data_IF_819216217455
#
_entry.id   IF_819216217455
#
_cell.length_a   1.000
_cell.length_b   1.000
_cell.length_c   1.000
_cell.angle_alpha   90.00
_cell.angle_beta   90.00
_cell.angle_gamma   90.00
#
_symmetry.space_group_name_H-M   'P 1'
#
loop_
_entity.id
_entity.type
_entity.pdbx_description
1 polymer ?
#
# COMPACT_ATOMS: atom_id res chain seq x y z
N UNK A 1 -35.68 15.81 -63.67
CA UNK A 1 -36.35 15.75 -62.42
C UNK A 1 -35.78 14.14 -61.94
N UNK A 2 -36.03 12.79 -61.96
CA UNK A 2 -35.60 11.54 -62.06
C UNK A 2 -34.27 11.74 -61.24
N UNK A 3 -33.30 12.28 -61.64
CA UNK A 3 -31.76 12.18 -60.79
C UNK A 3 -32.16 13.18 -59.38
N UNK A 4 -32.69 14.41 -59.93
CA UNK A 4 -32.82 15.14 -58.79
C UNK A 4 -33.62 14.36 -57.34
N UNK A 5 -34.55 13.31 -57.85
CA UNK A 5 -35.38 12.88 -56.71
C UNK A 5 -34.51 12.18 -56.30
N UNK A 6 -33.70 10.71 -56.95
CA UNK A 6 -32.70 9.84 -56.82
C UNK A 6 -31.88 10.48 -55.62
N UNK A 7 -30.95 11.67 -56.05
CA UNK A 7 -30.01 12.41 -55.17
C UNK A 7 -30.97 12.63 -53.82
N UNK A 8 -31.82 12.94 -53.55
CA UNK A 8 -32.59 13.57 -52.87
C UNK A 8 -32.82 12.18 -51.44
N UNK A 9 -33.44 11.16 -52.12
CA UNK A 9 -33.79 9.91 -51.85
C UNK A 9 -32.27 9.34 -51.06
N UNK A 10 -31.72 9.57 -51.46
CA UNK A 10 -30.15 8.67 -51.55
C UNK A 10 -29.55 9.82 -49.86
N UNK A 11 -29.84 10.83 -50.30
CA UNK A 11 -29.56 11.88 -49.09
C UNK A 11 -30.41 11.40 -47.74
N UNK A 12 -31.74 11.05 -48.03
CA UNK A 12 -32.67 11.16 -46.55
C UNK A 12 -32.05 9.68 -46.15
N UNK A 13 -31.92 8.99 -46.99
CA UNK A 13 -31.69 7.35 -46.41
C UNK A 13 -30.10 7.39 -46.01
N UNK A 14 -29.40 8.32 -46.35
CA UNK A 14 -28.30 8.60 -45.43
C UNK A 14 -28.23 9.00 -44.35
N UNK A 15 -28.88 10.36 -44.45
CA UNK A 15 -28.75 11.42 -43.20
C UNK A 15 -29.66 10.37 -42.23
N UNK A 16 -30.90 9.39 -42.33
CA UNK A 16 -31.44 8.89 -41.49
C UNK A 16 -31.08 7.58 -40.73
N UNK A 17 -30.02 7.23 -41.34
CA UNK A 17 -29.03 6.31 -40.70
C UNK A 17 -27.88 6.57 -40.41
N UNK A 18 -27.26 7.70 -40.66
CA UNK A 18 -25.79 8.11 -40.19
C UNK A 18 -26.24 8.29 -38.85
N UNK A 19 -25.14 7.71 -37.76
CA UNK A 19 -25.10 7.93 -36.49
C UNK A 19 -24.24 9.42 -36.27
N UNK A 20 -24.65 10.14 -35.04
CA UNK A 20 -23.98 11.39 -34.76
C UNK A 20 -23.66 11.13 -33.38
N UNK A 21 -22.40 11.68 -32.81
CA UNK A 21 -22.19 11.43 -31.41
C UNK A 21 -22.65 13.16 -30.70
N UNK A 22 -23.65 12.58 -29.71
CA UNK A 22 -24.20 14.02 -28.95
C UNK A 22 -23.55 14.00 -27.62
N UNK A 23 -23.01 14.99 -27.21
CA UNK A 23 -22.27 15.12 -26.00
C UNK A 23 -23.11 15.76 -24.88
N UNK A 24 -23.65 15.10 -23.57
CA UNK A 24 -24.76 15.83 -22.86
C UNK A 24 -24.22 15.93 -22.07
N UNK A 25 -24.66 17.32 -20.89
CA UNK A 25 -23.87 17.69 -19.23
C UNK A 25 -24.63 17.87 -18.99
N UNK A 26 -24.74 17.04 -17.60
CA UNK A 26 -25.07 16.68 -16.09
C UNK A 26 -24.20 17.56 -15.36
N UNK A 27 -25.19 18.60 -14.81
CA UNK A 27 -25.03 19.61 -13.82
C UNK A 27 -25.44 19.13 -12.22
N UNK A 28 -24.26 19.22 -11.61
CA UNK A 28 -23.98 19.07 -10.48
C UNK A 28 -24.27 17.68 -10.20
N UNK A 29 -23.75 16.16 -10.28
CA UNK A 29 -24.16 15.32 -10.56
C UNK A 29 -23.82 14.54 -8.96
N UNK A 30 -24.57 13.82 -8.22
CA UNK A 30 -24.73 13.24 -7.92
C UNK A 30 -24.05 11.71 -7.46
N UNK A 31 -23.41 11.19 -6.49
CA UNK A 31 -22.88 9.89 -6.73
C UNK A 31 -23.48 9.17 -7.01
N UNK A 32 -24.76 8.69 -6.45
CA UNK A 32 -25.53 7.91 -7.57
C UNK A 32 -25.62 8.29 -9.07
N UNK A 33 -25.62 9.40 -9.59
CA UNK A 33 -26.22 9.74 -10.37
C UNK A 33 -25.06 8.98 -11.82
N UNK A 34 -23.76 9.68 -11.55
CA UNK A 34 -22.36 9.03 -12.03
C UNK A 34 -22.26 7.65 -11.41
N UNK A 35 -22.73 6.71 -10.69
CA UNK A 35 -22.34 5.34 -10.17
C UNK A 35 -23.47 4.97 -11.85
N UNK A 36 -24.58 5.38 -12.02
CA UNK A 36 -25.35 5.44 -12.87
C UNK A 36 -25.29 5.29 -14.82
N UNK A 37 -24.45 6.66 -14.61
CA UNK A 37 -23.56 7.05 -16.01
C UNK A 37 -22.77 6.19 -16.01
N UNK A 38 -21.60 5.55 -15.54
CA UNK A 38 -20.41 4.70 -15.42
C UNK A 38 -21.43 3.34 -16.14
N UNK A 39 -22.20 2.78 -15.12
CA UNK A 39 -22.90 1.48 -15.52
C UNK A 39 -23.24 1.90 -16.85
N UNK A 40 -23.81 2.57 -17.46
CA UNK A 40 -25.01 3.05 -18.96
C UNK A 40 -23.85 3.09 -19.71
N UNK A 41 -22.64 3.95 -19.83
CA UNK A 41 -22.34 4.76 -20.69
C UNK A 41 -20.66 4.79 -20.59
N UNK A 42 -19.85 3.58 -19.93
CA UNK A 42 -18.96 3.81 -19.25
C UNK A 42 -17.45 4.35 -19.70
N UNK A 43 -17.42 4.65 -21.45
CA UNK A 43 -16.61 4.60 -21.71
C UNK A 43 -16.36 6.57 -22.57
N UNK A 44 -17.57 7.36 -22.22
CA UNK A 44 -17.27 8.53 -22.81
C UNK A 44 -17.54 9.26 -21.54
N UNK A 45 -17.86 8.65 -20.37
CA UNK A 45 -18.19 9.59 -19.43
C UNK A 45 -16.74 10.79 -18.68
N UNK A 46 -17.05 11.66 -18.80
CA UNK A 46 -15.88 12.61 -18.15
C UNK A 46 -16.54 13.69 -17.09
N UNK A 47 -15.75 13.72 -15.58
CA UNK A 47 -16.10 14.52 -14.54
C UNK A 47 -14.82 14.84 -13.89
N UNK A 48 -14.91 15.65 -14.10
CA UNK A 48 -13.25 16.48 -13.53
C UNK A 48 -13.86 16.85 -11.88
N UNK A 49 -13.16 16.50 -11.57
CA UNK A 49 -12.68 17.19 -10.10
C UNK A 49 -12.59 18.95 -9.90
N UNK A 50 -13.26 19.15 -8.77
CA UNK A 50 -12.88 20.09 -8.55
C UNK A 50 -11.47 20.84 -7.83
N UNK A 51 -11.01 19.91 -7.13
CA UNK A 51 -9.60 19.72 -6.75
C UNK A 51 -8.77 18.85 -7.25
N UNK A 52 -7.26 18.36 -7.72
CA UNK A 52 -6.57 18.11 -8.52
C UNK A 52 -5.66 16.73 -7.34
N UNK A 53 -5.37 16.90 -6.27
CA UNK A 53 -5.63 16.54 -4.99
C UNK A 53 -6.06 16.46 -3.69
N UNK A 54 -5.42 15.01 -3.65
CA UNK A 54 -6.38 14.99 -1.93
C UNK A 54 -5.57 13.64 -1.52
N UNK A 55 -5.50 14.24 0.28
CA UNK A 55 -4.96 12.98 1.30
C UNK A 55 -5.59 12.09 1.41
N UNK A 56 -5.16 10.35 1.55
CA UNK A 56 -5.54 9.70 1.55
C UNK A 56 -6.35 9.91 3.35
N UNK A 57 -5.84 10.30 3.79
CA UNK A 57 -6.84 11.01 5.58
C UNK A 57 -7.70 11.59 5.64
N UNK A 58 -8.59 12.07 4.18
CA UNK A 58 -9.62 12.82 4.45
C UNK A 58 -10.70 11.49 3.74
N UNK A 59 -10.45 10.38 3.41
CA UNK A 59 -11.35 9.35 3.00
C UNK A 59 -10.68 7.60 3.41
N UNK A 60 -10.06 7.65 3.97
CA UNK A 60 -8.95 6.27 4.34
C UNK A 60 -9.07 6.55 5.97
N UNK A 61 -9.86 5.41 6.80
CA UNK A 61 -9.16 5.40 8.36
C UNK A 61 -8.43 4.12 7.93
N UNK A 62 -7.39 4.14 9.27
CA UNK A 62 -6.36 2.87 8.98
C UNK A 62 -5.95 2.73 10.51
N UNK A 63 -6.08 1.77 11.01
CA UNK A 63 -5.67 1.37 12.36
C UNK A 63 -4.84 -0.20 12.26
N UNK A 64 -4.01 -0.26 13.37
CA UNK A 64 -3.09 -1.70 13.89
C UNK A 64 -3.45 -2.17 14.94
N UNK A 65 -3.72 -3.33 15.32
CA UNK A 65 -3.75 -4.17 16.62
C UNK A 65 -2.17 -4.62 16.79
N UNK A 66 -1.57 -4.10 17.54
CA UNK A 66 -0.42 -4.87 18.29
C UNK A 66 -0.98 -6.32 18.98
N UNK A 67 -0.04 -7.29 19.09
CA UNK A 67 -0.07 -8.69 19.64
C UNK A 67 0.13 -7.78 21.34
N UNK A 68 -0.50 -8.85 22.17
CA UNK A 68 -0.74 -8.38 23.39
C UNK A 68 0.69 -8.18 24.16
N UNK A 69 1.73 -9.02 23.64
CA UNK A 69 2.98 -8.92 24.47
C UNK A 69 3.36 -7.45 24.21
N UNK A 70 3.00 -6.88 23.39
CA UNK A 70 3.19 -5.18 23.32
C UNK A 70 2.99 -4.09 23.95
N UNK A 71 1.76 -4.45 24.48
CA UNK A 71 0.57 -3.98 25.20
C UNK A 71 1.01 -4.51 26.34
N UNK A 72 1.47 -5.53 26.82
CA UNK A 72 1.22 -6.01 28.22
C UNK A 72 2.36 -5.69 28.92
N UNK A 73 1.98 -5.91 30.57
CA UNK A 73 2.97 -5.40 31.91
C UNK A 73 5.05 -6.23 31.26
N UNK A 74 4.71 -7.33 31.08
CA UNK A 74 5.78 -7.41 30.17
C UNK A 74 6.76 -7.19 29.54
N UNK A 75 6.65 -6.04 29.08
CA UNK A 75 7.50 -4.78 28.53
C UNK A 75 7.43 -3.36 29.49
N UNK A 76 7.30 -3.46 30.64
CA UNK A 76 6.92 -2.15 31.68
C UNK A 76 8.33 -2.61 32.40
N UNK A 77 9.05 -0.99 32.66
CA UNK A 77 9.81 -0.92 33.23
C UNK A 77 9.67 -1.65 34.88
N UNK A 78 8.91 -1.86 35.83
CA UNK A 78 8.89 -2.62 36.90
C UNK A 78 9.23 -3.96 36.97
N UNK A 79 8.43 -4.13 35.31
CA UNK A 79 8.90 -5.78 35.40
C UNK A 79 10.52 -6.22 35.55
N UNK A 80 10.65 -5.58 34.65
CA UNK A 80 12.10 -5.62 33.88
C UNK A 80 13.08 -5.31 35.31
N UNK A 81 13.33 -4.89 35.79
CA UNK A 81 13.60 -4.16 37.23
C UNK A 81 13.69 -5.65 38.24
N UNK A 82 11.97 -6.11 38.50
CA UNK A 82 11.92 -6.79 39.41
C UNK A 82 12.95 -8.23 38.85
N UNK A 83 12.99 -8.68 37.73
CA UNK A 83 13.66 -9.59 37.35
C UNK A 83 15.51 -9.15 37.59
N UNK A 84 15.83 -8.09 37.33
CA UNK A 84 17.45 -7.38 37.78
C UNK A 84 17.73 -8.21 38.72
N UNK A 85 17.07 -8.30 39.77
CA UNK A 85 17.30 -8.95 41.60
C UNK A 85 18.00 -8.02 41.94
N UNK A 86 19.62 -8.40 42.35
CA UNK A 86 20.60 -7.19 43.36
C UNK A 86 21.76 -7.20 42.30
N UNK A 87 21.82 -7.67 41.62
CA UNK A 87 22.91 -7.59 40.14
C UNK A 87 24.13 -8.20 40.22
N UNK A 88 24.04 -9.37 41.54
CA UNK A 88 25.12 -10.17 41.61
C UNK A 88 24.93 -12.09 41.25
N UNK A 89 25.15 -11.89 39.74
CA UNK A 89 24.98 -13.33 38.84
C UNK A 89 26.56 -13.92 38.93
N UNK A 90 27.71 -13.62 39.60
CA UNK A 90 28.66 -14.32 39.43
C UNK A 90 28.93 -15.75 40.03
N UNK A 91 27.52 -16.32 40.34
CA UNK A 91 28.20 -17.52 40.83
C UNK A 91 26.65 -18.70 40.37
N UNK A 92 25.87 -17.65 39.32
CA UNK A 92 24.61 -18.15 38.92
C UNK A 92 25.21 -19.04 37.00
N UNK A 93 24.74 -20.10 37.13
CA UNK A 93 25.28 -20.39 36.18
C UNK A 93 24.30 -19.94 34.25
N UNK A 94 25.04 -19.93 33.69
CA UNK A 94 24.77 -19.26 32.46
C UNK A 94 22.98 -19.33 31.85
N UNK A 95 22.55 -20.63 31.73
CA UNK A 95 21.07 -21.27 31.66
C UNK A 95 20.25 -20.38 32.34
N UNK A 96 20.74 -19.82 33.82
CA UNK A 96 19.72 -19.52 34.56
C UNK A 96 19.05 -18.41 34.08
N UNK A 97 17.73 -18.69 34.77
CA UNK A 97 16.65 -17.67 34.43
C UNK A 97 17.02 -16.20 35.14
N UNK A 98 17.28 -16.25 36.27
CA UNK A 98 17.10 -15.56 37.11
C UNK A 98 18.98 -14.55 36.33
N UNK A 99 19.85 -14.91 36.29
CA UNK A 99 20.97 -14.11 35.45
C UNK A 99 20.74 -13.92 33.93
N UNK A 100 19.53 -14.18 33.44
CA UNK A 100 19.84 -13.46 32.06
C UNK A 100 18.29 -13.44 31.31
N UNK A 101 17.18 -13.68 32.50
CA UNK A 101 16.06 -13.37 32.02
C UNK A 101 15.71 -11.75 31.96
N UNK A 102 16.28 -10.95 32.25
CA UNK A 102 16.23 -9.43 31.87
C UNK A 102 16.60 -9.26 30.90
N UNK A 103 17.08 -10.23 30.10
CA UNK A 103 17.85 -9.60 28.73
C UNK A 103 16.58 -10.11 27.11
N UNK A 104 15.67 -10.53 27.73
CA UNK A 104 14.69 -10.97 27.27
C UNK A 104 13.67 -10.05 27.26
N UNK A 105 13.24 -9.89 28.42
CA UNK A 105 12.26 -8.52 28.17
C UNK A 105 12.65 -7.34 27.57
N UNK A 106 14.37 -6.82 28.07
CA UNK A 106 14.78 -5.56 27.53
C UNK A 106 14.80 -5.56 25.77
N UNK A 107 15.02 -6.81 25.19
CA UNK A 107 15.14 -7.18 23.24
C UNK A 107 13.64 -7.01 23.24
N UNK A 108 12.72 -7.64 24.15
CA UNK A 108 11.49 -7.76 23.67
C UNK A 108 10.59 -6.33 23.61
N UNK A 109 11.22 -5.54 24.55
CA UNK A 109 10.46 -4.46 24.78
C UNK A 109 11.07 -2.98 23.36
N UNK A 110 12.44 -3.38 23.22
CA UNK A 110 12.86 -3.10 22.43
C UNK A 110 12.17 -3.09 20.79
N UNK A 111 12.48 -4.31 20.58
CA UNK A 111 11.34 -4.71 19.66
C UNK A 111 10.17 -4.44 18.83
N UNK A 112 9.21 -4.13 20.51
CA UNK A 112 7.78 -3.46 20.54
C UNK A 112 7.95 -2.49 20.60
N UNK A 113 8.68 -1.57 21.04
CA UNK A 113 8.96 0.11 20.92
C UNK A 113 9.42 0.16 19.52
N UNK A 114 10.23 -0.75 18.33
CA UNK A 114 10.73 -0.38 17.06
C UNK A 114 9.53 -1.14 16.42
N UNK A 115 8.59 -1.56 16.74
CA UNK A 115 7.60 -2.42 15.48
C UNK A 115 6.53 -1.47 15.85
N UNK A 116 6.53 -0.69 16.93
CA UNK A 116 5.10 0.56 17.53
C UNK A 116 5.27 1.51 16.59
N UNK A 117 6.58 2.20 16.33
CA UNK A 117 6.99 3.07 15.98
C UNK A 117 6.99 2.54 14.04
N UNK A 118 7.18 1.49 13.96
CA UNK A 118 7.11 1.43 12.09
C UNK A 118 6.17 1.07 12.09
N UNK A 119 4.93 0.54 12.95
CA UNK A 119 3.47 0.56 12.32
C UNK A 119 2.92 2.53 12.52
N UNK A 120 3.21 3.13 13.42
CA UNK A 120 2.75 4.07 13.50
C UNK A 120 3.31 5.16 12.29
N UNK A 121 4.76 4.96 11.80
CA UNK A 121 5.24 5.95 10.53
C UNK A 121 4.48 5.31 9.45
N UNK A 122 4.31 4.22 9.25
CA UNK A 122 3.48 3.18 7.79
C UNK A 122 2.28 4.25 8.01
N UNK A 123 1.50 4.22 9.20
CA UNK A 123 0.24 4.90 8.80
C UNK A 123 0.48 6.43 8.72
N UNK A 124 1.14 7.21 9.42
CA UNK A 124 1.06 8.40 9.32
C UNK A 124 1.33 8.47 7.76
N UNK A 125 2.58 8.10 7.20
CA UNK A 125 3.30 7.69 5.77
C UNK A 125 1.68 7.79 5.00
N UNK A 126 1.36 6.68 5.24
CA UNK A 126 0.03 6.14 4.22
C UNK A 126 -1.10 7.44 4.23
N UNK A 127 -1.25 8.11 5.78
CA UNK A 127 -2.27 9.30 5.29
C UNK A 127 -2.05 9.84 4.94
N UNK A 128 -0.57 10.55 4.50
CA UNK A 128 0.09 11.80 4.16
C UNK A 128 0.09 11.67 2.76
N UNK A 129 -0.30 10.50 2.08
CA UNK A 129 -0.16 10.08 0.72
C UNK A 129 -1.54 11.05 -0.28
N UNK A 130 -0.87 11.24 -1.50
CA UNK A 130 -1.97 12.38 -2.09
C UNK A 130 -2.16 11.26 -3.21
N UNK A 131 -3.79 11.18 -3.28
CA UNK A 131 -4.69 10.75 -4.94
C UNK A 131 -4.62 12.14 -6.06
N UNK A 132 -3.42 11.90 -6.88
CA UNK A 132 -3.96 12.95 -8.27
C UNK A 132 -4.82 12.36 -9.26
N UNK A 133 -6.20 12.96 -9.40
CA UNK A 133 -6.85 12.91 -10.22
C UNK A 133 -7.57 14.24 -10.63
N UNK A 134 -7.42 14.39 -12.01
CA UNK A 134 -8.47 15.46 -12.30
C UNK A 134 -9.73 14.96 -12.50
N UNK A 135 -10.42 13.75 -12.43
CA UNK A 135 -11.29 13.15 -13.27
C UNK A 135 -12.40 12.33 -11.49
N UNK A 136 -13.34 12.32 -11.41
CA UNK A 136 -14.04 11.66 -10.64
C UNK A 136 -12.88 9.72 -10.78
N UNK A 137 -12.75 8.80 -10.22
CA UNK A 137 -12.60 7.55 -10.10
C UNK A 137 -13.57 6.80 -9.90
N UNK A 138 -14.22 5.55 -10.80
CA UNK A 138 -14.83 4.58 -10.38
C UNK A 138 -14.77 3.86 -9.07
N UNK A 139 -15.63 3.65 -7.86
CA UNK A 139 -15.53 3.07 -7.18
C UNK A 139 -14.69 1.67 -6.99
N UNK A 140 -14.95 0.92 -7.49
CA UNK A 140 -13.93 -0.59 -7.77
C UNK A 140 -12.72 0.29 -8.12
N UNK A 141 -12.11 0.70 -9.29
CA UNK A 141 -10.93 1.21 -9.00
C UNK A 141 -10.62 1.78 -8.25
N UNK A 142 -10.92 2.66 -7.34
CA UNK A 142 -10.67 3.54 -6.42
C UNK A 142 -10.24 2.81 -5.09
N UNK A 143 -11.21 1.77 -5.05
CA UNK A 143 -11.04 0.80 -3.56
C UNK A 143 -9.59 -0.28 -4.28
N UNK A 144 -9.33 -1.06 -5.34
CA UNK A 144 -8.55 -1.51 -5.43
C UNK A 144 -7.38 -0.97 -5.41
N UNK A 145 -6.94 0.31 -6.38
CA UNK A 145 -5.74 1.18 -6.36
C UNK A 145 -5.35 1.33 -5.03
N UNK A 146 -6.23 2.13 -3.59
CA UNK A 146 -5.89 2.44 -2.50
C UNK A 146 -5.65 0.98 -1.36
N UNK A 147 -6.17 -0.51 -1.85
CA UNK A 147 -5.79 -1.34 -1.42
C UNK A 147 -4.62 -1.84 -1.69
N UNK A 148 -4.61 -2.22 -2.92
CA UNK A 148 -3.14 -2.64 -3.37
C UNK A 148 -1.97 -1.74 -2.88
N UNK A 149 -2.39 -0.62 -2.85
CA UNK A 149 -1.24 0.59 -2.18
C UNK A 149 -0.93 0.44 -0.87
N UNK A 150 -2.43 0.84 0.07
CA UNK A 150 -1.80 -0.21 1.24
C UNK A 150 -1.18 -1.75 1.78
N UNK A 151 -1.70 -2.25 1.14
CA UNK A 151 -0.98 -3.40 1.17
C UNK A 151 0.31 -3.73 1.29
N UNK A 152 0.62 -3.11 -0.67
CA UNK A 152 2.09 -3.20 -0.80
C UNK A 152 3.01 -2.49 0.23
N UNK A 153 2.88 -0.97 0.76
CA UNK A 153 3.43 -0.13 1.66
C UNK A 153 3.31 -0.69 3.07
N UNK A 154 2.82 -1.82 3.50
CA UNK A 154 2.51 -2.03 4.70
C UNK A 154 3.72 -3.55 4.34
N UNK A 155 3.63 -4.22 2.99
CA UNK A 155 4.67 -5.50 3.06
C UNK A 155 5.97 -4.76 2.96
N UNK A 156 6.20 -4.26 2.64
CA UNK A 156 7.83 -3.27 2.14
C UNK A 156 8.12 -2.41 3.72
N UNK A 157 7.44 -1.74 4.49
CA UNK A 157 7.82 -1.32 5.60
C UNK A 157 8.37 -2.67 6.73
N UNK A 158 7.46 -3.68 6.55
CA UNK A 158 7.81 -5.06 7.38
C UNK A 158 8.59 -5.58 7.59
N UNK A 159 9.12 -5.87 6.02
CA UNK A 159 10.67 -6.07 5.11
C UNK A 159 11.92 -5.52 5.75
N UNK A 160 11.16 -4.22 5.52
CA UNK A 160 12.22 -3.40 6.11
C UNK A 160 12.46 -3.69 7.56
N UNK A 161 12.01 -3.31 8.05
CA UNK A 161 12.13 -3.63 9.45
C UNK A 161 12.42 -5.19 9.64
N UNK A 162 12.21 -6.63 9.33
CA UNK A 162 12.77 -7.40 9.52
C UNK A 162 14.56 -7.27 8.87
N UNK A 163 14.64 -6.60 7.66
CA UNK A 163 16.19 -6.45 6.94
C UNK A 163 16.85 -6.03 7.86
N UNK A 164 16.42 -4.84 8.90
CA UNK A 164 17.45 -4.65 9.91
C UNK A 164 17.94 -5.38 10.85
N UNK A 165 17.36 -6.46 11.45
CA UNK A 165 17.58 -7.11 12.76
C UNK A 165 18.32 -8.04 12.17
N UNK A 166 17.54 -8.48 10.94
CA UNK A 166 18.62 -9.87 10.34
C UNK A 166 20.54 -9.11 9.79
N UNK A 167 20.18 -7.63 10.01
CA UNK A 167 21.69 -7.37 9.70
C UNK A 167 22.18 -7.22 11.05
N UNK A 168 21.77 -6.85 12.07
CA UNK A 168 21.81 -6.67 13.54
C UNK A 168 22.83 -8.17 13.82
N UNK A 169 21.82 -9.13 13.93
CA UNK A 169 22.18 -10.76 13.74
C UNK A 169 23.41 -10.44 13.43
N UNK A 170 23.20 -10.83 12.22
CA UNK A 170 24.60 -11.20 11.10
C UNK A 170 25.99 -10.54 11.91
N UNK A 171 25.92 -9.28 12.07
CA UNK A 171 27.07 -8.89 13.07
C UNK A 171 27.36 -8.98 14.04
N UNK A 172 26.56 -9.34 15.06
CA UNK A 172 26.70 -10.09 16.15
C UNK A 172 27.56 -11.43 16.20
N UNK A 173 26.65 -12.12 15.56
CA UNK A 173 27.74 -13.48 15.07
C UNK A 173 29.21 -13.86 14.56
N UNK A 174 29.17 -12.61 13.03
CA UNK A 174 30.63 -12.69 12.62
C UNK A 174 31.33 -12.05 13.17
N UNK A 175 31.16 -10.86 14.22
CA UNK A 175 32.53 -10.17 14.93
C UNK A 175 32.06 -10.20 16.22
N UNK A 176 33.42 -11.12 16.66
CA UNK A 176 34.19 -11.57 17.73
C UNK A 176 33.71 -10.57 19.37
N UNK A 177 32.74 -9.69 18.89
CA UNK A 177 31.98 -9.03 20.10
C UNK A 177 30.97 -9.49 20.91
N UNK A 178 32.17 -9.26 22.56
CA UNK A 178 31.31 -9.71 23.53
C UNK A 178 29.95 -9.38 24.16
N UNK A 179 28.87 -10.10 23.61
CA UNK A 179 27.56 -9.12 24.43
C UNK A 179 27.85 -9.05 26.17
N UNK A 180 26.86 -8.65 26.62
CA UNK A 180 27.11 -7.49 27.80
C UNK A 180 27.19 -9.24 29.20
N UNK A 181 26.38 -10.24 28.40
CA UNK A 181 25.70 -11.21 28.87
C UNK A 181 26.73 -12.61 28.68
N UNK A 182 27.60 -11.93 27.97
CA UNK A 182 28.84 -13.25 27.23
C UNK A 182 28.52 -14.10 27.07
N UNK A 183 26.95 -14.11 26.22
CA UNK A 183 26.53 -15.29 25.80
C UNK A 183 27.18 -16.07 24.08
N UNK A 184 27.79 -15.01 23.94
CA UNK A 184 28.45 -15.69 22.55
C UNK A 184 29.65 -15.56 22.37
N UNK A 185 30.58 -14.89 22.91
CA UNK A 185 32.09 -14.82 23.66
C UNK A 185 32.31 -14.88 24.70
N UNK A 186 33.54 -15.22 25.28
CA UNK A 186 34.49 -14.78 26.27
C UNK A 186 35.32 -14.84 26.93
N UNK A 187 36.12 -14.31 27.56
CA UNK A 187 37.52 -13.70 27.78
C UNK A 187 37.83 -14.68 28.53
N UNK A 188 39.20 -15.58 27.78
CA UNK A 188 39.43 -17.09 28.07
C UNK A 188 41.13 -16.72 29.29
N UNK A 189 40.81 -16.01 30.38
CA UNK A 189 42.11 -15.88 31.38
C UNK A 189 42.31 -17.41 31.74
N UNK A 190 42.96 -18.07 30.68
CA UNK A 190 43.74 -19.37 30.85
C UNK A 190 45.17 -18.68 32.24
N UNK A 191 45.37 -19.05 33.15
CA UNK A 191 46.56 -18.35 34.18
C UNK A 191 47.77 -18.98 33.76
N UNK A 192 48.38 -19.52 32.54
CA UNK A 192 49.21 -19.63 32.72
C UNK A 192 49.91 -18.39 32.67
N UNK A 193 51.51 -18.11 34.02
CA UNK A 193 51.77 -17.18 34.38
C UNK A 193 52.88 -16.71 33.19
N UNK A 194 52.85 -17.25 31.92
CA UNK A 194 53.77 -16.89 31.34
C UNK A 194 53.37 -16.41 30.12
N UNK A 195 52.05 -16.01 29.63
CA UNK A 195 51.68 -14.81 29.07
C UNK A 195 51.71 -13.86 28.56
N UNK A 196 52.88 -12.76 28.16
CA UNK A 196 52.88 -11.67 28.25
C UNK A 196 51.33 -10.58 27.78
N UNK A 197 51.14 -10.02 29.08
CA UNK A 197 49.67 -9.18 29.06
C UNK A 197 49.41 -8.59 27.95
N UNK A 198 49.60 -8.66 26.82
CA UNK A 198 49.58 -7.51 25.35
C UNK A 198 48.24 -8.76 24.76
N UNK A 199 47.74 -9.59 25.11
CA UNK A 199 46.95 -10.41 24.32
C UNK A 199 45.63 -10.36 25.28
N UNK A 200 44.18 -10.33 24.85
CA UNK A 200 43.04 -11.17 25.43
C UNK A 200 42.54 -12.01 24.82
N UNK A 201 42.80 -13.37 24.91
CA UNK A 201 41.84 -14.10 24.16
C UNK A 201 40.82 -14.37 24.35
N UNK A 202 39.67 -14.52 23.51
CA UNK A 202 38.26 -14.74 23.41
C UNK A 202 38.12 -16.18 23.29
N UNK A 203 37.15 -17.02 23.51
CA UNK A 203 36.63 -18.31 23.19
C UNK A 203 34.93 -18.23 23.30
N UNK A 204 34.59 -18.58 22.01
CA UNK A 204 33.65 -18.77 21.86
C UNK A 204 32.21 -19.42 22.64
N UNK A 205 31.01 -19.25 22.91
CA UNK A 205 30.50 -20.14 23.94
C UNK A 205 29.92 -21.11 23.04
N UNK A 206 29.50 -22.74 23.63
CA UNK A 206 28.76 -24.39 22.87
C UNK A 206 27.97 -24.22 23.45
N UNK A 207 26.21 -24.59 23.27
CA UNK A 207 25.45 -25.00 23.40
C UNK A 207 25.80 -26.59 23.08
N UNK A 208 26.35 -27.30 23.79
CA UNK A 208 26.72 -28.60 23.82
C UNK A 208 27.68 -29.02 22.37
N UNK A 209 27.98 -30.42 22.24
CA UNK A 209 29.75 -30.54 21.97
C UNK A 209 29.35 -30.21 20.55
N UNK A 210 28.29 -29.83 19.57
CA UNK A 210 28.75 -30.01 18.58
C UNK A 210 27.94 -28.38 17.76
N UNK A 211 27.59 -27.54 19.02
CA UNK A 211 26.98 -26.58 18.62
C UNK A 211 27.60 -25.25 19.33
N UNK A 212 28.78 -24.66 18.51
CA UNK A 212 29.28 -23.37 18.72
C UNK A 212 28.82 -22.05 18.14
N UNK A 213 28.57 -21.17 18.58
CA UNK A 213 28.70 -19.52 18.63
C UNK A 213 29.23 -18.87 17.92
N UNK A 214 30.30 -19.32 17.27
CA UNK A 214 31.16 -18.88 16.55
C UNK A 214 30.82 -19.35 15.06
N UNK A 215 30.36 -20.87 15.01
CA UNK A 215 29.61 -21.12 13.60
C UNK A 215 28.37 -21.15 13.26
N UNK A 216 27.49 -21.27 14.56
CA UNK A 216 25.98 -20.59 14.17
C UNK A 216 25.13 -19.97 15.65
N UNK A 217 24.63 -19.36 14.73
CA UNK A 217 23.58 -18.31 15.45
C UNK A 217 22.52 -19.10 15.89
N UNK A 218 21.85 -20.19 15.20
CA UNK A 218 21.03 -21.04 15.61
C UNK A 218 21.09 -21.76 17.26
N UNK A 219 22.31 -21.53 17.52
CA UNK A 219 22.66 -22.82 19.04
C UNK A 219 22.00 -22.60 20.05
N UNK A 220 21.12 -23.73 20.65
CA UNK A 220 20.31 -23.22 21.63
C UNK A 220 20.31 -24.05 22.59
N UNK A 221 20.02 -23.82 24.21
CA UNK A 221 20.08 -24.96 25.02
C UNK A 221 18.80 -24.56 25.87
N UNK A 222 17.46 -25.05 26.80
CA UNK A 222 16.84 -24.93 27.81
C UNK A 222 16.91 -23.57 28.60
N UNK A 223 16.24 -23.15 29.16
CA UNK A 223 16.41 -22.12 30.31
C UNK A 223 15.75 -22.70 31.62
N UNK A 224 16.75 -22.85 32.55
CA UNK A 224 16.09 -23.16 34.21
C UNK A 224 16.00 -22.72 35.21
N UNK A 225 15.33 -22.20 36.05
CA UNK A 225 15.76 -22.06 37.27
C UNK A 225 15.30 -23.30 38.20
N UNK A 226 16.46 -23.04 38.67
CA UNK A 226 17.18 -24.30 40.24
C UNK A 226 17.07 -25.34 39.00
N UNK A 227 16.37 -26.47 39.21
CA UNK A 227 15.94 -27.91 38.39
C UNK A 227 15.08 -27.94 37.17
N UNK A 228 14.24 -27.07 37.19
CA UNK A 228 13.36 -27.13 36.37
C UNK A 228 13.56 -26.00 35.00
N UNK A 229 13.20 -26.75 34.13
CA UNK A 229 13.11 -25.87 32.93
C UNK A 229 11.91 -25.30 32.62
N UNK A 230 12.22 -23.96 31.95
CA UNK A 230 11.48 -22.45 32.24
C UNK A 230 10.78 -22.58 30.93
N UNK A 231 9.29 -23.12 30.86
CA UNK A 231 8.62 -23.55 29.51
C UNK A 231 8.79 -22.49 28.43
N UNK A 232 8.86 -22.32 26.93
CA UNK A 232 8.79 -21.43 26.26
C UNK A 232 10.02 -20.37 26.57
N UNK A 233 11.16 -20.30 26.95
CA UNK A 233 12.27 -20.00 27.01
C UNK A 233 13.10 -20.56 26.56
N UNK A 234 13.54 -19.98 25.86
CA UNK A 234 15.30 -20.59 25.11
C UNK A 234 16.44 -19.88 25.12
N UNK A 235 17.49 -20.09 25.83
CA UNK A 235 19.00 -19.67 25.62
C UNK A 235 19.75 -19.92 24.42
N UNK A 236 20.20 -19.31 23.94
CA UNK A 236 20.85 -18.58 22.42
C UNK A 236 22.04 -17.78 22.38
N UNK A 237 23.25 -17.72 21.56
CA UNK A 237 24.02 -17.19 21.42
C UNK A 237 24.05 -15.41 21.67
N UNK A 238 22.73 -15.01 21.44
CA UNK A 238 22.36 -13.60 21.77
C UNK A 238 21.65 -13.75 22.68
N UNK A 239 21.07 -12.63 23.26
CA UNK A 239 19.50 -11.72 24.09
C UNK A 239 19.16 -11.60 22.82
N UNK A 240 19.08 -11.57 21.47
CA UNK A 240 18.47 -11.57 20.19
C UNK A 240 18.38 -12.84 20.16
N UNK A 241 19.07 -13.56 20.00
CA UNK A 241 18.57 -15.19 19.33
C UNK A 241 17.78 -15.75 20.44
N UNK A 242 17.90 -15.67 21.62
CA UNK A 242 17.48 -16.54 22.76
C UNK A 242 15.59 -16.16 22.89
N UNK A 243 15.60 -14.81 22.96
CA UNK A 243 14.02 -14.25 22.43
C UNK A 243 13.69 -14.96 21.23
N UNK A 244 14.39 -14.67 20.10
CA UNK A 244 13.73 -14.98 19.05
C UNK A 244 13.48 -16.11 18.46
N UNK A 245 14.12 -17.13 19.62
CA UNK A 245 14.05 -18.96 19.14
C UNK A 245 12.84 -19.14 20.29
N UNK A 246 12.82 -18.15 21.54
CA UNK A 246 11.57 -18.31 22.51
C UNK A 246 10.11 -18.56 21.82
N UNK A 247 9.15 -18.91 22.68
CA UNK A 247 7.79 -19.04 22.25
C UNK A 247 7.05 -18.08 23.88
N UNK A 248 7.66 -18.68 24.29
CA UNK A 248 6.96 -17.17 25.67
C UNK A 248 5.96 -17.59 26.12
N UNK A 249 5.69 -19.35 26.19
CA UNK A 249 4.13 -19.74 26.46
C UNK A 249 4.32 -20.15 28.13
N UNK A 250 5.31 -20.00 28.63
CA UNK A 250 5.02 -19.19 29.97
C UNK A 250 4.41 -17.99 30.69
N UNK A 251 4.38 -16.97 29.41
CA UNK A 251 3.85 -15.94 29.82
C UNK A 251 2.49 -16.00 29.90
N UNK A 252 1.57 -17.26 29.72
CA UNK A 252 0.45 -17.62 29.52
C UNK A 252 -0.45 -18.68 30.34
N UNK A 253 1.00 -18.92 31.37
CA UNK A 253 0.41 -19.93 32.51
C UNK A 253 0.34 -19.34 34.10
N UNK A 254 -0.20 -19.29 34.85
CA UNK A 254 -0.10 -18.52 36.32
C UNK A 254 0.91 -19.23 37.13
N UNK A 255 0.94 -20.56 36.94
CA UNK A 255 2.14 -21.49 37.63
C UNK A 255 3.60 -21.06 36.99
N UNK A 256 3.67 -21.31 35.90
CA UNK A 256 4.77 -20.67 35.49
C UNK A 256 5.39 -19.44 35.65
N UNK A 257 4.18 -18.42 35.25
CA UNK A 257 4.49 -17.12 36.02
C UNK A 257 5.03 -16.75 37.10
N UNK A 258 4.39 -17.81 38.16
CA UNK A 258 4.87 -16.78 39.55
C UNK A 258 6.53 -17.96 39.54
N UNK A 259 7.11 -18.96 38.42
CA UNK A 259 8.36 -19.34 38.58
C UNK A 259 9.44 -18.07 38.61
N UNK A 260 8.99 -17.30 37.45
CA UNK A 260 9.34 -16.53 36.73
C UNK A 260 9.56 -14.94 37.54
N UNK A 261 8.35 -14.71 38.27
CA UNK A 261 8.34 -13.72 39.05
C UNK A 261 9.17 -13.39 40.46
N UNK A 262 10.29 -13.25 40.28
CA UNK A 262 11.27 -13.42 41.21
C UNK A 262 10.96 -12.89 42.36
N UNK A 263 10.63 -11.69 42.33
CA UNK A 263 10.32 -10.47 43.20
C UNK A 263 8.58 -10.44 44.12
N UNK A 264 7.61 -11.31 43.53
CA UNK A 264 6.34 -11.43 43.45
C UNK A 264 5.49 -10.47 43.16
N UNK A 265 5.72 -9.64 42.17
CA UNK A 265 4.98 -8.25 42.06
C UNK A 265 3.49 -9.20 41.87
N UNK A 266 2.61 -7.87 42.42
CA UNK A 266 1.21 -8.43 42.46
C UNK A 266 0.13 -8.16 41.17
N UNK A 267 0.68 -7.72 40.54
CA UNK A 267 0.38 -7.02 39.52
C UNK A 267 0.52 -7.59 38.10
N UNK A 268 1.66 -8.52 38.04
CA UNK A 268 1.73 -9.67 36.96
C UNK A 268 0.62 -10.63 37.08
N UNK A 269 0.04 -10.58 35.92
CA UNK A 269 -0.98 -11.67 36.00
C UNK A 269 -0.43 -12.52 34.11
N UNK A 270 -0.85 -13.81 33.95
CA UNK A 270 -0.66 -14.32 32.43
C UNK A 270 -1.05 -13.32 31.24
N UNK A 271 -0.84 -13.54 30.05
CA UNK A 271 -1.61 -13.41 29.02
C UNK A 271 -2.37 -13.88 28.92
N UNK A 272 -3.78 -13.25 27.93
CA UNK A 272 -4.91 -14.19 27.64
C UNK A 272 -4.70 -14.85 26.69
N UNK A 273 -4.94 -16.01 27.06
CA UNK A 273 -5.01 -17.47 25.84
C UNK A 273 -6.26 -17.40 25.56
N UNK A 274 -7.00 -16.91 25.31
CA UNK A 274 -8.58 -16.37 25.07
C UNK A 274 -8.87 -15.48 23.95
N UNK A 275 -8.09 -14.48 23.73
CA UNK A 275 -7.70 -13.39 22.92
C UNK A 275 -7.35 -13.74 21.73
N UNK A 276 -8.43 -13.40 20.53
CA UNK A 276 -7.96 -14.15 19.10
C UNK A 276 -6.41 -13.47 18.70
N UNK A 277 -5.76 -14.18 18.32
CA UNK A 277 -4.56 -14.20 17.62
C UNK A 277 -4.56 -14.97 16.69
N UNK A 278 -3.38 -14.49 15.70
CA UNK A 278 -3.43 -14.83 14.55
C UNK A 278 -2.30 -15.69 14.53
N UNK A 279 -1.08 -15.61 15.33
CA UNK A 279 -0.10 -16.40 16.24
C UNK A 279 -0.60 -17.67 17.18
N UNK A 280 -0.59 -19.04 16.31
CA UNK A 280 -0.47 -19.90 17.44
C UNK A 280 0.30 -19.69 18.91
N UNK A 281 -0.37 -20.10 20.00
CA UNK A 281 0.14 -20.29 21.34
C UNK A 281 1.65 -20.32 21.55
N UNK A 282 2.33 -21.82 20.52
CA UNK A 282 3.99 -21.87 20.38
C UNK A 282 4.44 -21.36 19.09
N UNK A 283 4.00 -20.40 18.41
CA UNK A 283 4.85 -19.77 17.58
C UNK A 283 6.11 -18.74 18.44
N UNK A 284 6.78 -19.34 17.39
CA UNK A 284 8.34 -18.46 17.99
C UNK A 284 7.88 -16.64 18.10
N UNK A 285 8.61 -15.85 18.70
CA UNK A 285 9.02 -14.61 18.89
C UNK A 285 9.76 -14.16 17.71
N UNK A 286 10.12 -14.91 16.71
CA UNK A 286 10.87 -15.15 15.33
C UNK A 286 9.66 -14.46 14.38
N UNK A 287 8.64 -15.65 14.16
CA UNK A 287 7.57 -15.23 13.74
C UNK A 287 6.33 -13.78 13.98
N UNK A 288 6.90 -13.68 15.31
CA UNK A 288 5.86 -12.31 15.98
C UNK A 288 6.41 -11.16 15.33
N UNK A 289 8.05 -11.34 15.42
CA UNK A 289 8.74 -10.27 14.75
C UNK A 289 8.78 -9.99 13.44
N UNK A 290 8.71 -11.13 12.59
CA UNK A 290 8.64 -11.61 10.97
C UNK A 290 7.43 -10.50 10.53
N UNK A 291 6.14 -10.24 11.44
CA UNK A 291 5.12 -9.62 11.12
C UNK A 291 5.22 -8.47 12.12
N UNK A 292 6.05 -7.37 12.92
CA UNK A 292 6.42 -6.60 13.14
C UNK A 292 5.25 -6.42 14.66
N UNK A 293 4.72 -8.15 15.28
CA UNK A 293 3.97 -8.18 15.95
C UNK A 293 2.30 -7.72 15.70
N UNK A 294 2.47 -7.52 14.16
CA UNK A 294 0.63 -6.67 13.63
C UNK A 294 -0.33 -8.12 14.26
N UNK A 295 -1.17 -8.11 14.65
CA UNK A 295 -2.04 -9.42 14.75
C UNK A 295 -3.37 -8.41 13.85
N UNK A 296 -3.33 -7.46 13.73
CA UNK A 296 -4.47 -7.41 12.20
C UNK A 296 -4.81 -5.83 11.76
N UNK A 297 -4.03 -5.49 10.27
CA UNK A 297 -4.40 -4.08 9.90
C UNK A 297 -6.17 -4.08 9.95
N UNK A 298 -6.23 -2.75 10.33
CA UNK A 298 -7.92 -2.19 9.79
C UNK A 298 -8.29 -0.93 9.34
N UNK A 299 -8.70 -1.47 8.40
CA UNK A 299 -8.87 -0.04 7.45
C UNK A 299 -10.35 0.34 6.43
N UNK A 300 -10.80 1.08 6.21
CA UNK A 300 -12.25 1.27 5.93
C UNK A 300 -11.95 2.23 4.72
N UNK A 301 -12.20 2.11 3.59
CA UNK A 301 -12.33 3.29 2.61
C UNK A 301 -13.81 4.08 2.05
N UNK A 302 -13.75 5.36 2.39
CA UNK A 302 -14.96 5.70 2.23
C UNK A 302 -15.55 6.06 0.96
N UNK A 303 -16.13 5.76 0.19
CA UNK A 303 -15.79 5.70 -1.90
C UNK A 303 -17.08 7.49 -1.34
N UNK A 304 -17.98 7.54 -0.50
CA UNK A 304 -18.70 8.31 -0.16
C UNK A 304 -18.03 9.99 0.10
N UNK A 305 -17.13 9.55 0.71
CA UNK A 305 -16.09 10.55 1.21
C UNK A 305 -15.34 10.93 -0.21
N UNK A 306 -15.20 10.31 -0.49
CA UNK A 306 -14.10 10.31 -2.03
C UNK A 306 -14.71 11.30 -2.88
N UNK A 307 -15.97 10.61 -2.83
CA UNK A 307 -17.11 11.96 -4.11
C UNK A 307 -17.26 13.18 -4.05
N UNK A 308 -17.95 13.47 -2.53
CA UNK A 308 -18.07 14.85 -1.73
C UNK A 308 -16.71 15.68 -2.13
N UNK A 309 -15.84 14.70 -1.21
CA UNK A 309 -14.58 15.35 -1.78
C UNK A 309 -13.90 16.16 -3.25
N UNK A 310 -14.00 15.37 -3.95
CA UNK A 310 -13.99 15.54 -5.61
C UNK A 310 -14.54 16.72 -6.05
N UNK A 311 -15.92 16.38 -5.61
CA UNK A 311 -16.66 17.30 -5.84
C UNK A 311 -16.93 17.98 -7.37
N UNK A 312 -17.46 17.21 -7.75
CA UNK A 312 -17.32 17.30 -9.77
C UNK A 312 -18.63 18.49 -9.70
N UNK A 313 -18.43 19.44 -10.49
CA UNK A 313 -19.00 20.55 -11.19
C UNK A 313 -20.02 19.98 -12.14
N UNK A 314 -19.79 19.49 -13.19
CA UNK A 314 -20.07 18.94 -14.32
C UNK A 314 -19.74 17.45 -14.65
N UNK A 315 -20.33 16.98 -15.00
CA UNK A 315 -20.01 15.62 -15.79
C UNK A 315 -20.64 15.09 -17.22
N UNK A 316 -19.64 14.93 -18.32
CA UNK A 316 -20.22 14.96 -19.59
C UNK A 316 -20.24 13.33 -19.85
N UNK A 317 -20.57 13.38 -20.98
CA UNK A 317 -21.37 11.91 -21.84
C UNK A 317 -21.42 11.69 -23.17
N UNK A 318 -21.06 11.01 -24.07
CA UNK A 318 -21.19 11.16 -25.11
C UNK A 318 -22.22 9.90 -25.63
N UNK A 319 -23.37 10.24 -26.27
CA UNK A 319 -24.07 9.11 -27.18
C UNK A 319 -24.14 9.15 -28.49
N UNK A 320 -24.26 7.89 -29.03
CA UNK A 320 -24.22 7.78 -30.66
C UNK A 320 -25.59 7.47 -31.01
N UNK A 321 -26.82 8.43 -31.69
CA UNK A 321 -28.00 8.17 -31.64
C UNK A 321 -28.52 8.70 -33.28
N UNK A 322 -29.02 8.23 -33.95
CA UNK A 322 -29.57 8.48 -35.31
C UNK A 322 -30.47 10.62 -34.95
N UNK A 323 -30.52 10.96 -35.96
CA UNK A 323 -31.34 12.07 -36.15
C UNK A 323 -32.80 11.88 -36.10
N UNK A 324 -32.90 12.65 -35.29
CA UNK A 324 -35.06 12.18 -35.10
C UNK A 324 -35.09 12.92 -36.81
N UNK A 325 -36.53 12.41 -37.17
CA UNK A 325 -36.88 12.69 -38.53
C UNK A 325 -37.60 14.26 -38.91
N UNK A 326 -37.47 14.91 -38.04
CA UNK A 326 -37.89 16.46 -37.67
C UNK A 326 -36.40 16.97 -38.25
N UNK A 327 -35.19 16.56 -37.49
CA UNK A 327 -34.16 17.05 -37.97
C UNK A 327 -33.55 16.78 -39.70
N UNK A 328 -33.81 16.02 -39.74
CA UNK A 328 -33.40 15.32 -41.27
C UNK A 328 -34.18 16.06 -42.09
N UNK A 329 -35.65 16.17 -41.81
CA UNK A 329 -36.46 17.37 -42.43
C UNK A 329 -36.02 18.46 -42.56
N UNK A 330 -35.84 19.31 -41.94
CA UNK A 330 -35.33 20.52 -41.34
C UNK A 330 -34.25 20.66 -41.93
N UNK A 331 -32.65 19.92 -42.31
CA UNK A 331 -31.83 19.58 -43.04
C UNK A 331 -32.14 19.85 -44.45
N UNK A 332 -33.06 19.04 -44.73
CA UNK A 332 -33.27 18.91 -45.96
C UNK A 332 -33.88 20.10 -46.77
N UNK A 333 -34.81 20.65 -45.84
CA UNK A 333 -35.35 21.85 -46.48
C UNK A 333 -34.53 23.26 -46.67
N UNK A 334 -33.32 23.48 -45.36
CA UNK A 334 -32.27 24.23 -45.56
C UNK A 334 -31.85 23.93 -47.19
N UNK A 335 -31.19 22.43 -47.06
CA UNK A 335 -30.05 22.47 -48.10
C UNK A 335 -30.90 22.78 -49.64
N UNK A 336 -32.46 22.36 -49.84
CA UNK A 336 -33.31 22.58 -50.97
C UNK A 336 -33.17 24.49 -50.93
N UNK A 337 -33.67 25.08 -50.35
CA UNK A 337 -33.53 26.71 -49.97
C UNK A 337 -32.95 27.63 -50.31
N UNK A 338 -31.29 26.96 -49.78
CA UNK A 338 -29.79 27.55 -50.12
C UNK A 338 -29.29 27.56 -51.27
N UNK A 339 -29.63 25.77 -51.73
CA UNK A 339 -29.18 25.53 -53.12
C UNK A 339 -30.09 26.21 -54.40
N UNK A 340 -31.21 26.64 -53.97
CA UNK A 340 -32.42 27.81 -54.68
C UNK A 340 -32.01 28.65 -55.33
N UNK A 341 -31.01 29.59 -53.72
CA UNK A 341 -30.77 31.16 -53.65
C UNK A 341 -29.65 30.79 -54.01
N UNK A 342 -28.58 29.76 -54.20
CA UNK A 342 -27.43 30.01 -54.65
C UNK A 342 -27.57 30.05 -56.48
N UNK A 343 -28.32 29.03 -57.39
CA UNK A 343 -28.65 28.80 -58.78
C UNK A 343 -29.37 29.87 -59.01
N UNK A 344 -30.06 30.84 -58.37
CA UNK A 344 -30.57 31.83 -58.55
C UNK A 344 -29.72 33.02 -58.82
N UNK A 345 -28.26 33.14 -58.11
CA UNK A 345 -27.54 33.97 -57.94
C UNK A 345 -26.24 33.75 -59.34
N UNK A 346 -26.04 32.61 -59.00
CA UNK A 346 -25.29 32.34 -60.23
C UNK A 346 -25.63 31.56 -61.69
N UNK A 347 -26.94 31.04 -61.74
CA UNK A 347 -27.01 31.32 -63.33
C UNK A 347 -26.99 32.51 -63.65
N UNK A 348 -27.50 33.32 -63.53
CA UNK A 348 -27.78 34.88 -64.92
C UNK A 348 -26.06 35.10 -65.06
N UNK A 349 -25.28 34.83 -63.76
CA UNK A 349 -23.90 35.11 -63.96
C UNK A 349 -22.95 34.07 -65.38
N UNK A 350 -23.71 32.96 -64.95
CA UNK A 350 -23.24 32.16 -66.04
C UNK A 350 -23.81 32.14 -67.35
N UNK A 351 -24.87 32.18 -67.49
CA UNK A 351 -25.66 33.12 -68.54
C UNK A 351 -24.74 34.22 -69.09
N UNK A 352 -24.54 34.76 -68.35
CA UNK A 352 -23.65 36.14 -68.83
C UNK A 352 -22.89 35.86 -69.59
N UNK A 353 -21.85 35.30 -68.58
CA UNK A 353 -20.47 34.81 -69.18
C UNK A 353 -20.55 34.05 -70.52
N UNK A 354 -21.32 32.97 -70.60
CA UNK A 354 -21.78 31.96 -71.65
C UNK A 354 -21.88 32.88 -72.89
N UNK A 355 -22.55 33.80 -72.63
CA UNK A 355 -23.47 34.96 -73.97
C UNK A 355 -22.01 35.71 -74.31
N UNK A 356 -21.34 36.27 -73.59
CA UNK A 356 -20.05 36.85 -73.33
C UNK A 356 -18.55 36.49 -74.00
N UNK A 357 -18.73 34.87 -73.80
CA UNK A 357 -17.94 34.04 -74.67
C UNK A 357 -18.51 33.55 -75.84
N UNK A 358 -19.62 33.39 -75.90
CA UNK A 358 -20.24 33.08 -77.45
C UNK A 358 -20.20 34.34 -78.38
N UNK A 359 -19.97 35.50 -77.46
CA UNK A 359 -19.62 36.90 -78.50
C UNK A 359 -18.61 37.50 -78.94
N UNK A 360 -17.61 36.95 -77.95
CA UNK A 360 -16.30 36.80 -78.00
C UNK A 360 -16.00 35.79 -79.44
N UNK A 361 -16.12 34.88 -79.32
CA UNK A 361 -15.67 33.24 -80.30
C UNK A 361 -16.59 33.98 -82.15
N UNK A 362 -17.74 34.75 -81.95
CA UNK A 362 -18.09 35.18 -82.94
C UNK A 362 -17.67 36.82 -83.87
N UNK A 363 -17.06 36.91 -82.43
CA UNK A 363 -16.28 38.46 -83.17
C UNK A 363 -14.41 37.66 -83.99
N UNK A 364 -14.60 36.73 -83.08
CA UNK A 364 -13.34 35.80 -83.14
C UNK A 364 -13.20 35.44 -84.68
N UNK A 365 -14.25 35.13 -85.77
CA UNK A 365 -14.62 34.36 -86.69
C UNK A 365 -14.98 35.34 -87.62
N UNK A 366 -15.55 36.73 -87.36
CA UNK A 366 -15.77 37.59 -88.17
C UNK A 366 -15.24 38.63 -88.07
N UNK A 367 -14.02 39.00 -87.57
CA UNK A 367 -12.83 40.06 -88.49
C UNK A 367 -12.01 39.96 -89.51
N UNK A 368 -12.65 40.21 -90.80
CA UNK A 368 -11.81 40.77 -92.26
C UNK A 368 -10.64 41.62 -91.55
N UNK A 369 -9.66 40.58 -91.80
CA UNK A 369 -8.36 41.99 -92.46
C UNK A 369 -8.94 42.94 -93.08
N UNK A 370 -8.05 43.81 -92.86
CA UNK A 370 -8.19 45.18 -93.97
C UNK A 370 -7.13 45.11 -95.28
N UNK A 371 -7.06 44.77 -96.14
CA UNK A 371 -6.32 44.58 -97.05
C UNK A 371 -5.65 46.15 -97.41
N UNK A 372 -4.47 46.12 -96.89
CA UNK A 372 -3.48 47.48 -97.68
C UNK A 372 -2.71 47.05 -98.37
#
# INVERSE_FOLDING_TARGET
MILWALVFTILVVYKSLAKEVFTIRVEQPTETTYEQLIRSVSLSVQCPCARLLFTYDAFVQLEAQMHQICTSQFIDGPWIESIFGDGNWSHIPTNEFRSRGVAYFLVQQSLCTLAQLTVNSTILFLRSKYIFNGQVIPKEQLLLQIKTDIDTTIDWNILTFVAIFRLGREIIQKNQLINVFSLNWVYSLEGNNQVPYYRIPTRPISHGPNCSCATSSACTEPVFIGNEIVPGFTLGCSPMESLLRSTLTCLYNQTCLNLINIRNLSFIHPLDASLPSRFMLNSTVENLTANAFVEQWLYNISYSTFYSTCQPSICTYSVSKRKDLLEVITIILGLYSGLTLILRLIAPLLISASNLVSVLVWRRNNTVVPFT
#
